data_IF_400978967044
#
_entry.id   IF_400978967044
#
_cell.length_a   1.000
_cell.length_b   1.000
_cell.length_c   1.000
_cell.angle_alpha   90.00
_cell.angle_beta   90.00
_cell.angle_gamma   90.00
#
_symmetry.space_group_name_H-M   'P 1'
#
loop_
_entity.id
_entity.type
_entity.pdbx_description
1 polymer ?
#
# COMPACT_ATOMS: atom_id res chain seq x y z
N UNK A 1 -15.13 10.52 20.79
CA UNK A 1 -14.24 10.44 19.27
C UNK A 1 -13.00 9.38 20.34
N UNK A 2 -12.42 9.36 21.59
CA UNK A 2 -11.28 8.57 21.55
C UNK A 2 -11.72 6.67 21.98
N UNK A 3 -13.03 6.77 22.52
CA UNK A 3 -13.55 5.06 22.34
C UNK A 3 -13.81 4.62 20.62
N UNK A 4 -14.14 5.39 19.62
CA UNK A 4 -14.63 4.74 18.46
C UNK A 4 -12.95 5.20 17.71
N UNK A 5 -12.22 5.45 17.99
CA UNK A 5 -11.10 5.32 17.95
C UNK A 5 -10.19 4.25 18.22
N UNK A 6 -10.20 3.78 19.39
CA UNK A 6 -10.06 2.59 20.18
C UNK A 6 -10.51 1.15 20.06
N UNK A 7 -12.14 1.21 19.69
CA UNK A 7 -13.09 0.29 19.00
C UNK A 7 -12.31 -0.74 17.62
N UNK A 8 -11.74 1.22 16.71
CA UNK A 8 -12.01 0.29 15.25
C UNK A 8 -10.60 -0.13 15.08
N UNK A 9 -9.72 0.79 15.74
CA UNK A 9 -8.15 -0.20 16.20
C UNK A 9 -8.05 -1.66 16.44
N UNK A 10 -9.12 -1.43 17.52
CA UNK A 10 -9.10 -3.09 18.11
C UNK A 10 -9.34 -3.78 17.55
N UNK A 11 -10.62 -3.41 16.29
CA UNK A 11 -11.21 -4.50 15.05
C UNK A 11 -10.40 -4.33 14.46
N UNK A 12 -9.73 -3.90 14.08
CA UNK A 12 -8.83 -3.83 12.87
C UNK A 12 -7.29 -5.36 12.94
N UNK A 13 -7.11 -4.78 14.16
CA UNK A 13 -5.68 -5.45 14.68
C UNK A 13 -6.00 -6.82 15.00
N UNK A 14 -7.36 -7.18 15.63
CA UNK A 14 -8.05 -8.64 15.57
C UNK A 14 -8.37 -9.63 13.94
N UNK A 15 -8.64 -8.25 13.52
CA UNK A 15 -8.51 -8.51 11.89
C UNK A 15 -7.41 -8.99 11.28
N UNK A 16 -6.71 -8.36 11.13
CA UNK A 16 -5.27 -8.58 10.63
C UNK A 16 -4.80 -9.79 11.14
N UNK A 17 -5.05 -10.12 12.74
CA UNK A 17 -3.87 -11.48 13.28
C UNK A 17 -4.73 -12.62 12.77
N UNK A 18 -6.94 -12.52 12.53
CA UNK A 18 -6.77 -13.33 11.85
C UNK A 18 -6.51 -13.57 10.55
N UNK A 19 -6.51 -12.78 9.83
CA UNK A 19 -5.70 -13.21 8.56
C UNK A 19 -4.39 -13.71 8.43
N UNK A 20 -3.91 -13.59 9.36
CA UNK A 20 -1.69 -13.72 9.56
C UNK A 20 -2.91 -15.22 9.73
N UNK A 21 -3.09 -15.64 10.97
CA UNK A 21 -3.51 -16.74 11.06
C UNK A 21 -4.02 -17.90 9.99
N UNK A 22 -4.57 -17.54 9.55
CA UNK A 22 -5.33 -18.19 8.90
C UNK A 22 -4.47 -18.28 7.18
N UNK A 23 -3.96 -17.46 7.00
CA UNK A 23 -2.81 -16.88 5.99
C UNK A 23 -2.84 -17.64 4.33
N UNK A 24 -2.00 -18.39 3.90
CA UNK A 24 -2.24 -18.42 1.87
C UNK A 24 -3.10 -17.51 1.84
N UNK A 25 -4.14 -18.10 0.65
CA UNK A 25 -4.34 -17.20 -0.36
C UNK A 25 -5.66 -16.53 0.23
N UNK A 26 -5.75 -16.51 2.04
CA UNK A 26 -6.77 -15.58 2.56
C UNK A 26 -6.14 -14.14 2.71
N UNK A 27 -5.09 -14.58 3.00
CA UNK A 27 -3.70 -13.27 3.24
C UNK A 27 -3.89 -12.61 1.67
N UNK A 28 -3.55 -13.57 0.53
CA UNK A 28 -3.44 -12.72 -0.69
C UNK A 28 -4.89 -11.90 -1.03
N UNK A 29 -5.78 -12.69 -0.94
CA UNK A 29 -7.61 -11.85 -1.03
C UNK A 29 -7.21 -10.59 -0.39
N UNK A 30 -6.78 -11.13 0.90
CA UNK A 30 -7.36 -9.37 2.13
C UNK A 30 -5.82 -8.15 1.49
N UNK A 31 -4.64 -8.88 1.09
CA UNK A 31 -4.11 -7.63 0.77
C UNK A 31 -4.57 -7.39 -0.82
N UNK A 32 -4.89 -8.05 -1.21
CA UNK A 32 -5.26 -7.54 -2.73
C UNK A 32 -6.38 -6.12 -2.62
N UNK A 33 -7.49 -6.67 -2.25
CA UNK A 33 -8.46 -5.84 -1.56
C UNK A 33 -7.67 -4.84 -1.10
N UNK A 34 -7.05 -4.69 0.04
CA UNK A 34 -6.34 -3.41 0.26
C UNK A 34 -5.35 -2.84 -0.29
N UNK A 35 -4.81 -3.30 -1.72
CA UNK A 35 -4.20 -3.06 -2.73
C UNK A 35 -5.06 -1.84 -3.50
N UNK A 36 -6.33 -2.54 -4.13
CA UNK A 36 -7.30 -1.91 -4.83
C UNK A 36 -7.95 -0.89 -3.96
N UNK A 37 -8.27 -0.69 -2.52
CA UNK A 37 -8.67 0.23 -1.55
C UNK A 37 -7.69 1.30 -1.92
N UNK A 38 -6.41 0.99 -1.83
CA UNK A 38 -5.43 1.97 -1.49
C UNK A 38 -4.70 3.25 -2.91
N UNK A 39 -5.14 1.71 -4.02
CA UNK A 39 -5.08 2.35 -5.25
C UNK A 39 -6.18 2.87 -5.79
N UNK A 40 -7.33 3.24 -5.47
CA UNK A 40 -8.55 4.27 -5.43
C UNK A 40 -8.60 5.15 -4.51
N UNK A 41 -8.25 5.23 -3.59
CA UNK A 41 -7.52 6.35 -2.73
C UNK A 41 -7.02 7.46 -3.37
N UNK A 42 -5.39 6.71 -3.64
CA UNK A 42 -4.17 7.11 -4.16
C UNK A 42 -5.11 8.34 -5.63
N UNK A 43 -5.81 7.11 -6.31
CA UNK A 43 -6.42 8.00 -7.47
C UNK A 43 -7.40 9.00 -7.28
N UNK A 44 -8.42 8.75 -5.82
CA UNK A 44 -9.06 9.75 -5.93
C UNK A 44 -8.39 11.37 -5.18
N UNK A 45 -7.43 11.27 -4.41
CA UNK A 45 -6.97 12.14 -4.35
C UNK A 45 -6.81 13.34 -5.34
N UNK A 46 -6.58 12.60 -6.35
CA UNK A 46 -5.87 13.27 -8.00
C UNK A 46 -7.13 13.40 -9.02
N UNK A 47 -8.53 13.10 -7.96
CA UNK A 47 -9.66 13.26 -8.73
C UNK A 47 -9.51 12.57 -10.29
N UNK A 48 -9.60 11.51 -10.14
CA UNK A 48 -9.09 10.64 -11.36
C UNK A 48 -9.14 8.82 -11.55
N UNK A 49 -10.29 9.01 -10.07
CA UNK A 49 -10.98 6.95 -9.51
C UNK A 49 -11.92 6.75 -11.05
N UNK A 50 -12.21 7.78 -11.17
CA UNK A 50 -13.11 6.95 -12.45
C UNK A 50 -12.60 7.15 -14.22
N UNK A 51 -11.27 7.46 -14.39
CA UNK A 51 -10.80 7.36 -15.16
C UNK A 51 -10.41 6.33 -16.03
N UNK A 52 -10.11 5.91 -16.98
CA UNK A 52 -9.43 5.32 -18.19
C UNK A 52 -8.29 4.86 -17.15
N UNK A 53 -7.51 5.91 -17.04
CA UNK A 53 -6.09 4.97 -16.22
C UNK A 53 -6.51 4.28 -15.02
N UNK A 54 -7.37 5.00 -14.63
CA UNK A 54 -7.48 4.63 -12.85
C UNK A 54 -8.19 3.00 -13.04
N UNK A 55 -9.01 2.33 -14.52
CA UNK A 55 -9.69 1.46 -14.61
C UNK A 55 -8.16 0.58 -15.35
N UNK A 56 -7.17 0.96 -15.54
CA UNK A 56 -5.80 0.21 -15.91
C UNK A 56 -5.14 -0.23 -14.50
N UNK A 57 -5.07 0.91 -13.68
CA UNK A 57 -4.70 0.60 -12.85
C UNK A 57 -5.00 -0.48 -11.62
N UNK A 58 -6.47 -0.68 -11.90
CA UNK A 58 -7.33 -1.28 -10.76
C UNK A 58 -7.40 -2.96 -11.76
N UNK A 59 -7.55 -3.09 -13.10
CA UNK A 59 -7.16 -4.00 -13.51
C UNK A 59 -5.73 -5.10 -13.55
N UNK A 60 -4.57 -4.15 -13.91
CA UNK A 60 -3.26 -4.42 -13.25
C UNK A 60 -3.17 -4.76 -11.99
N UNK A 61 -3.85 -4.20 -11.33
CA UNK A 61 -3.58 -5.06 -9.36
C UNK A 61 -4.26 -5.66 -9.53
N UNK A 62 -5.15 -6.46 -10.02
CA UNK A 62 -6.12 -7.90 -9.90
C UNK A 62 -5.32 -8.51 -10.81
N UNK A 63 -4.91 -8.36 -11.88
CA UNK A 63 -4.10 -9.62 -13.08
C UNK A 63 -2.62 -9.49 -12.05
N UNK A 64 -2.03 -9.02 -11.58
CA UNK A 64 -0.83 -8.96 -10.51
C UNK A 64 -1.12 -10.33 -9.64
N UNK A 65 -2.20 -9.74 -8.95
CA UNK A 65 -2.11 -10.74 -7.88
C UNK A 65 -2.69 -12.34 -8.22
N UNK A 66 -3.56 -12.60 -9.56
CA UNK A 66 -3.83 -13.66 -10.51
C UNK A 66 -2.71 -14.02 -10.55
N UNK A 67 -1.55 -13.32 -10.95
CA UNK A 67 -0.62 -14.05 -12.00
C UNK A 67 0.26 -14.53 -10.54
N UNK A 68 0.06 -14.08 -8.99
CA UNK A 68 0.99 -14.49 -7.45
C UNK A 68 0.21 -15.65 -7.24
N UNK A 69 -1.08 -15.79 -7.15
CA UNK A 69 -1.88 -16.70 -7.22
C UNK A 69 -1.80 -18.31 -7.80
N UNK A 70 -1.39 -17.80 -9.28
CA UNK A 70 -0.96 -18.96 -9.98
C UNK A 70 0.73 -19.42 -10.24
N UNK A 71 0.98 -19.10 -9.34
CA UNK A 71 2.69 -18.98 -9.76
C UNK A 71 3.46 -19.08 -10.83
N UNK A 72 3.27 -17.73 -11.54
CA UNK A 72 3.35 -17.34 -12.63
C UNK A 72 4.48 -15.82 -12.01
N UNK A 73 5.68 -15.95 -11.46
CA UNK A 73 5.98 -15.05 -11.53
C UNK A 73 7.38 -14.88 -12.35
N UNK A 74 7.22 -15.66 -13.40
CA UNK A 74 8.07 -14.92 -14.28
C UNK A 74 7.67 -14.42 -15.72
N UNK A 75 6.45 -14.33 -15.16
CA UNK A 75 5.11 -13.35 -16.30
C UNK A 75 5.06 -12.10 -15.80
N UNK A 76 5.74 -11.98 -14.32
CA UNK A 76 5.30 -10.37 -13.60
C UNK A 76 5.85 -9.08 -14.16
N UNK A 77 6.90 -9.38 -14.43
CA UNK A 77 7.84 -8.33 -15.51
C UNK A 77 7.58 -7.78 -16.73
N UNK A 78 7.24 -8.97 -17.55
CA UNK A 78 6.75 -8.88 -18.76
C UNK A 78 5.13 -7.86 -18.60
N UNK A 79 4.27 -8.58 -17.62
CA UNK A 79 3.13 -7.57 -17.15
C UNK A 79 3.35 -6.61 -16.74
N UNK A 80 3.92 -6.04 -15.50
CA UNK A 80 4.40 -4.27 -15.09
C UNK A 80 4.99 -3.56 -16.36
N UNK A 81 5.99 -4.10 -17.31
CA UNK A 81 6.13 -3.34 -18.78
C UNK A 81 4.71 -3.10 -20.09
N UNK A 82 4.10 -4.20 -19.83
CA UNK A 82 3.14 -3.87 -20.56
C UNK A 82 2.00 -2.42 -20.12
N UNK A 83 1.29 -2.94 -19.10
CA UNK A 83 0.97 -2.16 -18.28
C UNK A 83 1.59 -0.34 -18.36
N UNK A 84 2.50 -0.46 -18.24
CA UNK A 84 3.64 0.86 -18.53
C UNK A 84 2.95 1.53 -19.68
N UNK A 85 3.24 0.38 -20.46
CA UNK A 85 2.92 0.97 -22.17
C UNK A 85 1.32 1.09 -22.92
N UNK A 86 0.99 0.26 -21.94
CA UNK A 86 -1.04 0.57 -21.81
C UNK A 86 -1.37 1.79 -21.40
N UNK A 87 -0.73 2.25 -20.03
CA UNK A 87 -1.16 3.66 -19.56
C UNK A 87 -0.39 5.10 -20.73
N UNK A 88 0.70 4.76 -21.14
CA UNK A 88 1.63 5.29 -22.04
C UNK A 88 0.68 5.59 -23.29
N UNK A 89 0.12 4.50 -23.99
CA UNK A 89 -1.02 4.04 -24.82
C UNK A 89 -2.18 5.37 -25.07
N UNK A 90 -2.72 4.94 -23.44
CA UNK A 90 -3.98 5.56 -23.47
C UNK A 90 -3.84 7.46 -23.39
N UNK A 91 -2.61 7.65 -22.61
CA UNK A 91 -2.00 8.58 -22.48
C UNK A 91 -2.20 9.67 -23.91
N UNK A 92 -1.20 9.65 -24.85
CA UNK A 92 -0.94 9.06 -26.23
C UNK A 92 -2.92 10.08 -27.06
N UNK A 93 -3.18 8.44 -26.88
CA UNK A 93 -4.23 8.34 -27.69
C UNK A 93 -5.15 9.41 -27.53
N UNK A 94 -5.20 9.66 -26.18
CA UNK A 94 -6.91 10.62 -25.38
C UNK A 94 -6.02 12.01 -24.54
N UNK A 95 -5.04 12.52 -25.50
CA UNK A 95 -4.62 13.61 -25.09
C UNK A 95 -5.24 14.98 -25.52
N UNK A 96 -5.83 16.13 -25.53
CA UNK A 96 -5.28 16.76 -23.90
C UNK A 96 -6.34 16.73 -23.08
N UNK A 97 -7.11 14.97 -22.96
CA UNK A 97 -7.81 14.64 -22.02
C UNK A 97 -7.67 13.92 -21.04
N UNK A 98 -6.44 13.43 -21.05
CA UNK A 98 -5.10 13.08 -19.43
C UNK A 98 -3.78 13.58 -19.98
N UNK A 99 -3.62 14.07 -19.10
CA UNK A 99 -2.36 14.69 -18.88
C UNK A 99 -1.03 14.17 -18.32
N UNK A 100 -0.21 13.86 -19.02
CA UNK A 100 1.69 13.54 -18.42
C UNK A 100 1.29 13.43 -16.69
N UNK A 101 0.79 14.02 -15.73
CA UNK A 101 0.24 14.33 -14.54
C UNK A 101 -0.41 12.68 -14.53
N UNK A 102 -1.73 12.43 -15.02
CA UNK A 102 -2.39 11.33 -15.02
C UNK A 102 -1.68 9.88 -15.07
N UNK A 103 -0.91 10.20 -16.31
CA UNK A 103 -0.57 8.65 -16.51
C UNK A 103 0.44 8.69 -15.26
N UNK A 104 1.57 9.28 -14.99
CA UNK A 104 2.41 9.19 -13.56
C UNK A 104 1.75 8.46 -12.66
N UNK A 105 0.51 9.44 -12.47
CA UNK A 105 -0.58 8.78 -10.98
C UNK A 105 -0.84 7.73 -11.08
N UNK A 106 -0.99 7.11 -12.32
CA UNK A 106 -2.12 5.78 -12.35
C UNK A 106 -0.57 5.12 -12.63
N UNK A 107 0.51 5.54 -12.97
CA UNK A 107 1.64 4.23 -12.88
C UNK A 107 2.01 4.40 -11.33
N UNK A 108 2.26 5.35 -10.51
CA UNK A 108 2.58 4.98 -8.89
C UNK A 108 1.96 4.54 -8.52
N UNK A 109 0.58 4.56 -9.01
CA UNK A 109 -0.28 3.95 -8.08
C UNK A 109 -0.60 2.27 -7.73
N UNK A 110 -0.31 1.96 -9.30
CA UNK A 110 0.21 0.26 -9.07
C UNK A 110 1.47 -0.10 -8.04
N UNK A 111 2.85 0.89 -8.87
CA UNK A 111 4.30 0.50 -8.55
C UNK A 111 4.28 1.13 -6.51
N UNK A 112 3.48 1.95 -6.06
CA UNK A 112 3.81 2.48 -5.13
C UNK A 112 2.76 1.69 -4.25
N UNK A 113 1.62 1.30 -4.22
CA UNK A 113 0.65 0.51 -3.33
C UNK A 113 0.16 -0.49 -3.99
N UNK A 114 -0.02 -1.51 -4.73
CA UNK A 114 0.03 -2.77 -5.25
C UNK A 114 1.11 -3.54 -4.97
N UNK A 115 2.09 -3.27 -5.80
CA UNK A 115 3.37 -3.91 -5.54
C UNK A 115 4.26 -4.23 -4.30
N UNK A 116 4.04 -2.64 -3.83
CA UNK A 116 4.86 -2.79 -2.55
C UNK A 116 4.07 -3.40 -1.13
N UNK A 117 2.63 -3.43 -1.16
CA UNK A 117 1.60 -4.45 -0.39
C UNK A 117 1.85 -6.11 -0.62
N UNK A 118 2.12 -6.44 -1.79
CA UNK A 118 2.34 -7.64 -2.66
C UNK A 118 3.22 -8.30 -1.79
N UNK A 119 4.54 -7.45 -1.14
CA UNK A 119 5.18 -8.41 -0.72
C UNK A 119 4.86 -8.85 0.83
N UNK A 120 3.72 -8.33 1.43
CA UNK A 120 3.55 -9.10 2.59
C UNK A 120 3.04 -10.55 2.35
N UNK A 121 2.15 -10.80 1.44
CA UNK A 121 1.60 -12.16 0.71
C UNK A 121 3.00 -12.90 0.44
N UNK A 122 3.77 -12.10 -0.81
CA UNK A 122 5.28 -13.29 -1.08
C UNK A 122 5.76 -13.40 0.20
N UNK A 123 6.04 -12.38 1.43
CA UNK A 123 6.71 -12.87 2.54
C UNK A 123 5.94 -13.82 3.49
N UNK A 124 4.69 -13.64 3.33
CA UNK A 124 3.84 -15.08 3.94
C UNK A 124 3.57 -16.28 3.49
N UNK A 125 4.01 -16.81 2.12
CA UNK A 125 4.07 -17.78 1.47
C UNK A 125 5.33 -18.35 1.47
N UNK A 126 6.38 -17.91 2.39
CA UNK A 126 8.20 -18.18 2.65
C UNK A 126 7.57 -18.84 3.50
N UNK A 127 8.48 -20.50 3.71
CA UNK A 127 8.72 -21.54 4.46
C UNK A 127 8.58 -21.49 6.30
N UNK A 128 8.75 -20.12 6.72
CA UNK A 128 8.70 -19.45 8.26
C UNK A 128 7.92 -17.60 7.72
N UNK A 129 6.84 -17.51 6.46
CA UNK A 129 6.59 -16.39 6.05
C UNK A 129 5.15 -15.86 7.32
N UNK A 130 4.58 -16.78 8.22
CA UNK A 130 3.73 -16.53 9.16
C UNK A 130 5.24 -15.77 10.34
N UNK A 131 5.83 -16.50 10.60
CA UNK A 131 6.76 -15.64 12.01
C UNK A 131 7.11 -14.13 11.15
N UNK A 132 7.40 -14.28 9.88
CA UNK A 132 8.44 -13.30 9.38
C UNK A 132 7.32 -11.85 9.34
N UNK A 133 6.15 -12.04 8.38
CA UNK A 133 5.15 -11.28 8.26
C UNK A 133 4.61 -10.50 10.14
N UNK A 134 4.93 -11.57 10.78
CA UNK A 134 3.74 -11.15 12.47
C UNK A 134 5.54 -10.34 13.09
N UNK A 135 6.69 -10.66 12.70
CA UNK A 135 7.64 -9.97 13.25
C UNK A 135 7.51 -8.32 12.65
N UNK A 136 7.81 -8.19 10.71
CA UNK A 136 7.19 -6.86 10.54
C UNK A 136 6.09 -6.19 10.97
N UNK A 137 4.79 -6.68 11.18
CA UNK A 137 3.79 -6.13 11.58
C UNK A 137 4.16 -5.15 13.38
N UNK A 138 5.00 -6.18 14.21
CA UNK A 138 5.24 -5.90 15.77
C UNK A 138 6.72 -4.58 15.51
N UNK A 139 7.19 -5.15 14.74
CA UNK A 139 8.32 -4.09 14.46
C UNK A 139 7.46 -2.61 13.77
N UNK A 140 6.83 -2.52 12.68
CA UNK A 140 5.89 -1.21 12.56
C UNK A 140 5.12 -0.20 13.75
N UNK A 141 4.63 -1.16 14.84
CA UNK A 141 3.81 -1.10 15.54
C UNK A 141 4.86 -0.46 16.66
N UNK A 142 6.11 -1.20 16.80
CA UNK A 142 6.68 -0.92 17.95
C UNK A 142 7.44 0.80 17.41
N UNK A 143 7.84 0.37 16.65
CA UNK A 143 8.44 1.87 15.89
C UNK A 143 7.62 3.20 16.11
N UNK A 144 6.16 2.82 15.40
CA UNK A 144 5.49 3.91 15.53
C UNK A 144 5.07 4.30 17.14
N UNK A 145 4.31 3.71 17.78
CA UNK A 145 4.52 3.54 18.96
C UNK A 145 5.85 4.57 19.90
N UNK A 146 6.67 3.85 19.47
CA UNK A 146 7.97 4.80 20.54
C UNK A 146 8.58 6.08 19.80
N UNK A 147 8.32 6.07 18.50
CA UNK A 147 8.35 7.40 16.93
C UNK A 147 7.14 8.54 17.97
N UNK A 148 5.93 7.92 18.50
CA UNK A 148 5.34 9.06 18.77
C UNK A 148 5.55 9.26 20.48
N UNK A 149 5.62 8.45 21.36
CA UNK A 149 6.03 8.58 22.87
C UNK A 149 7.27 9.37 22.91
N UNK A 150 7.74 8.91 22.43
CA UNK A 150 9.36 9.89 22.17
C UNK A 150 9.41 11.54 21.32
N UNK A 151 8.46 11.64 20.75
CA UNK A 151 7.81 12.72 19.81
C UNK A 151 7.20 13.76 21.25
N UNK A 152 6.13 12.82 21.83
CA UNK A 152 5.81 13.78 22.35
C UNK A 152 6.23 14.41 23.66
N UNK A 153 6.75 13.07 24.28
CA UNK A 153 7.78 13.88 25.86
C UNK A 153 8.85 14.64 25.20
N UNK A 154 9.75 14.54 24.00
CA UNK A 154 11.00 14.84 24.05
C UNK A 154 11.05 15.62 22.65
N UNK A 155 9.92 15.80 21.98
CA UNK A 155 10.39 16.64 20.83
C UNK A 155 10.34 17.77 21.21
N UNK A 156 11.55 18.48 20.63
CA UNK A 156 11.73 19.80 20.25
C UNK A 156 11.59 20.81 18.75
N UNK A 157 12.55 20.20 17.90
CA UNK A 157 12.81 20.33 16.22
C UNK A 157 11.93 18.75 16.13
N UNK A 158 11.26 20.59 15.38
CA UNK A 158 9.94 20.04 13.82
C UNK A 158 10.74 19.33 12.78
N UNK A 159 10.57 18.38 12.29
CA UNK A 159 11.42 17.23 10.98
C UNK A 159 10.67 17.90 9.67
N UNK A 160 9.78 18.21 9.55
CA UNK A 160 8.92 18.72 8.44
C UNK A 160 7.51 20.36 8.86
N UNK A 161 7.92 21.31 9.36
CA UNK A 161 6.85 22.48 9.94
C UNK A 161 5.62 22.24 8.58
N UNK A 162 6.02 22.17 7.23
CA UNK A 162 4.94 22.66 6.26
C UNK A 162 4.10 21.23 6.11
N UNK A 163 4.79 20.23 6.19
CA UNK A 163 4.04 18.82 5.33
C UNK A 163 3.22 18.01 6.29
N UNK A 164 4.03 18.27 8.44
CA UNK A 164 3.87 17.34 9.27
C UNK A 164 4.17 18.11 10.25
N UNK A 165 3.71 18.95 10.59
CA UNK A 165 3.83 19.86 11.97
C UNK A 165 3.65 19.49 13.24
N UNK A 166 3.43 17.91 13.50
CA UNK A 166 3.16 17.06 14.68
C UNK A 166 4.47 16.36 14.84
N UNK A 167 5.27 15.91 13.78
CA UNK A 167 6.46 15.18 13.54
C UNK A 167 7.36 15.61 14.52
N UNK A 168 8.57 14.96 15.05
CA UNK A 168 9.80 15.69 15.31
C UNK A 168 11.08 14.73 15.61
N UNK A 169 12.05 15.69 15.26
CA UNK A 169 13.19 14.99 14.71
C UNK A 169 13.59 13.73 15.91
N UNK A 170 13.41 14.22 17.28
CA UNK A 170 13.23 13.31 18.35
C UNK A 170 12.49 11.80 18.36
N UNK A 171 11.09 12.10 17.68
CA UNK A 171 10.52 10.99 17.46
C UNK A 171 11.06 10.38 16.78
N UNK A 172 11.33 10.78 15.62
CA UNK A 172 12.06 10.04 14.84
C UNK A 172 13.02 9.08 14.91
N UNK A 173 14.08 9.50 15.74
CA UNK A 173 15.54 8.70 16.09
C UNK A 173 14.51 7.65 17.38
N UNK A 174 13.42 7.97 17.85
CA UNK A 174 12.89 7.12 19.23
C UNK A 174 12.31 6.16 18.85
N UNK A 175 12.18 5.74 17.48
CA UNK A 175 11.03 4.86 16.34
C UNK A 175 12.46 3.74 15.99
#
# INVERSE_FOLDING_TARGET
MFKTRFISGAVLTLLTIGILYLGGYVTGVAVMLLSLGGVFELMRVYKQEKSAMAVLAYLMTIAYYCFLFFHLEKYLLPLMILYVLLVLAVYVITYPKYTDKDAMVAILAFFYVSLLLSFLYQVRILKYGGALVVMVYICSCINDTFAYCVGVKFGKHKMSPKLSPKKSVEGLLGG
#
